data_IF_969745586141
#
_entry.id   IF_969745586141
#
_cell.length_a   1.000
_cell.length_b   1.000
_cell.length_c   1.000
_cell.angle_alpha   90.00
_cell.angle_beta   90.00
_cell.angle_gamma   90.00
#
_symmetry.space_group_name_H-M   'P 1'
#
loop_
_entity.id
_entity.type
_entity.pdbx_description
1 polymer ?
#
# COMPACT_ATOMS: atom_id res chain seq x y z
N UNK A 1 -10.65 -5.78 -3.90
CA UNK A 1 -10.96 -4.54 -3.99
C UNK A 1 -10.75 -4.03 -4.94
N UNK A 2 -10.30 -3.66 -5.64
CA UNK A 2 -10.48 -2.43 -7.06
C UNK A 2 -11.33 -2.61 -8.02
N UNK A 3 -12.00 -3.56 -7.97
CA UNK A 3 -13.27 -3.64 -9.02
C UNK A 3 -14.61 -3.69 -7.91
N UNK A 4 -14.41 -3.23 -6.87
CA UNK A 4 -15.74 -2.73 -5.92
C UNK A 4 -15.98 -1.87 -5.86
N UNK A 5 -15.10 -0.79 -5.38
CA UNK A 5 -14.64 0.59 -5.81
C UNK A 5 -15.38 0.76 -6.77
N UNK A 6 -14.59 0.64 -7.61
CA UNK A 6 -15.02 1.19 -9.33
C UNK A 6 -16.42 0.75 -9.71
N UNK A 7 -16.54 -0.30 -9.46
CA UNK A 7 -18.04 -0.86 -9.63
C UNK A 7 -19.34 0.48 -9.01
N UNK A 8 -18.58 0.51 -7.49
CA UNK A 8 -19.77 1.37 -6.51
C UNK A 8 -19.82 2.42 -7.19
N UNK A 9 -18.78 3.08 -7.43
CA UNK A 9 -18.51 4.50 -8.52
C UNK A 9 -19.31 4.90 -9.95
N UNK A 10 -19.12 3.66 -10.14
CA UNK A 10 -19.39 3.44 -11.65
C UNK A 10 -21.22 3.73 -11.58
N UNK A 11 -21.89 3.35 -10.70
CA UNK A 11 -22.87 3.10 -10.25
C UNK A 11 -24.20 4.35 -9.14
N UNK A 12 -23.04 4.98 -8.54
CA UNK A 12 -23.69 5.73 -6.84
C UNK A 12 -24.57 7.04 -7.57
N UNK A 13 -24.48 7.18 -8.70
CA UNK A 13 -25.15 8.13 -9.13
C UNK A 13 -26.34 7.64 -10.57
N UNK A 14 -26.36 6.39 -10.98
CA UNK A 14 -27.03 6.16 -12.12
C UNK A 14 -28.43 5.77 -11.57
N UNK A 15 -29.43 6.34 -12.13
CA UNK A 15 -30.90 5.91 -11.89
C UNK A 15 -31.78 5.21 -13.12
N UNK A 16 -30.53 4.72 -14.16
CA UNK A 16 -30.60 3.46 -15.39
C UNK A 16 -29.50 3.20 -15.51
N UNK A 17 -29.55 1.55 -16.11
CA UNK A 17 -28.68 0.71 -16.66
C UNK A 17 -28.90 0.04 -17.47
N UNK A 18 -28.56 0.03 -18.79
CA UNK A 18 -28.21 -0.26 -20.04
C UNK A 18 -28.02 -2.01 -20.11
N UNK A 19 -29.72 -2.76 -20.60
CA UNK A 19 -29.10 -3.86 -20.59
C UNK A 19 -27.80 -4.73 -21.25
N UNK A 20 -27.29 -4.16 -22.36
CA UNK A 20 -25.89 -4.28 -22.98
C UNK A 20 -24.89 -4.04 -22.40
N UNK A 21 -24.88 -3.37 -20.78
CA UNK A 21 -23.69 -2.76 -20.54
C UNK A 21 -23.28 -3.69 -18.88
N UNK A 22 -24.41 -4.59 -18.85
CA UNK A 22 -24.66 -5.33 -17.33
C UNK A 22 -23.28 -6.40 -17.43
N UNK A 23 -22.78 -7.39 -18.71
CA UNK A 23 -21.64 -7.93 -18.81
C UNK A 23 -20.65 -7.37 -18.49
N UNK A 24 -20.57 -5.87 -18.94
CA UNK A 24 -19.61 -5.49 -18.74
C UNK A 24 -19.26 -4.60 -17.18
N UNK A 25 -20.17 -4.70 -16.16
CA UNK A 25 -20.81 -3.99 -14.84
C UNK A 25 -20.45 -5.90 -14.17
N UNK A 26 -20.12 -6.62 -14.44
CA UNK A 26 -20.64 -8.01 -14.33
C UNK A 26 -22.11 -8.32 -13.28
N UNK A 27 -22.85 -7.49 -13.86
CA UNK A 27 -23.71 -7.74 -13.36
C UNK A 27 -24.77 -8.76 -14.09
N UNK A 28 -25.50 -9.43 -13.75
CA UNK A 28 -27.09 -10.09 -13.98
C UNK A 28 -28.09 -9.38 -13.89
N UNK A 29 -29.15 -9.77 -14.85
CA UNK A 29 -30.09 -9.13 -15.26
C UNK A 29 -31.15 -9.63 -14.09
N UNK A 30 -31.51 -10.97 -13.62
CA UNK A 30 -31.97 -11.06 -12.09
C UNK A 30 -31.64 -10.28 -11.27
N UNK A 31 -30.24 -9.65 -11.10
CA UNK A 31 -30.00 -9.24 -10.07
C UNK A 31 -30.43 -7.69 -9.70
N UNK A 32 -30.10 -6.93 -11.19
CA UNK A 32 -31.25 -5.79 -11.16
C UNK A 32 -32.32 -5.90 -11.32
N UNK A 33 -33.08 -6.33 -11.83
CA UNK A 33 -34.59 -6.90 -11.64
C UNK A 33 -35.45 -6.43 -10.77
N UNK A 34 -34.79 -7.37 -9.48
CA UNK A 34 -34.68 -7.22 -8.16
C UNK A 34 -35.32 -5.61 -7.76
N UNK A 35 -34.10 -5.05 -8.02
CA UNK A 35 -34.22 -3.62 -7.69
C UNK A 35 -34.50 -2.27 -8.44
N UNK A 36 -34.93 -2.70 -9.84
CA UNK A 36 -35.54 -1.97 -10.39
C UNK A 36 -37.11 -1.58 -10.87
N UNK A 37 -37.30 -0.42 -10.84
CA UNK A 37 -38.87 -0.01 -10.58
C UNK A 37 -39.53 -1.10 -12.00
N UNK A 38 -38.73 -0.33 -13.41
CA UNK A 38 -39.40 0.26 -14.62
C UNK A 38 -38.08 -1.32 -15.06
N UNK A 39 -38.89 -1.89 -16.38
CA UNK A 39 -38.06 -2.64 -17.21
C UNK A 39 -38.42 -1.79 -18.56
N UNK A 40 -37.60 -2.06 -19.37
CA UNK A 40 -38.14 -1.67 -20.84
C UNK A 40 -36.97 -2.64 -21.47
N UNK A 41 -37.20 -3.21 -22.76
CA UNK A 41 -36.41 -4.03 -23.81
C UNK A 41 -35.17 -3.62 -23.60
N UNK A 42 -34.66 -3.02 -23.24
CA UNK A 42 -32.81 -1.98 -23.60
C UNK A 42 -32.60 -1.38 -22.14
N UNK A 43 -33.76 -1.08 -21.49
CA UNK A 43 -33.12 -0.21 -20.10
C UNK A 43 -33.49 -0.95 -18.64
N UNK A 44 -33.29 -0.72 -17.34
CA UNK A 44 -33.66 -1.07 -16.47
C UNK A 44 -33.53 0.51 -15.90
N UNK A 45 -34.83 1.06 -15.48
CA UNK A 45 -35.04 2.59 -14.53
C UNK A 45 -35.26 2.48 -13.40
N UNK A 46 -35.07 3.60 -12.62
CA UNK A 46 -35.88 3.92 -11.42
C UNK A 46 -34.54 2.63 -10.33
N UNK A 47 -33.58 2.61 -10.51
CA UNK A 47 -33.34 1.08 -9.60
C UNK A 47 -32.81 1.81 -8.64
N UNK A 48 -33.23 1.05 -7.43
CA UNK A 48 -32.39 1.56 -5.94
C UNK A 48 -31.47 0.58 -6.05
N UNK A 49 -30.30 1.87 -6.23
CA UNK A 49 -29.18 1.76 -6.82
C UNK A 49 -28.00 1.02 -4.77
N UNK A 50 -28.90 1.64 -3.80
CA UNK A 50 -27.98 1.36 -2.67
C UNK A 50 -28.50 -0.12 -2.29
N UNK A 51 -29.56 -0.69 -2.82
CA UNK A 51 -30.01 -2.06 -2.16
C UNK A 51 -29.44 -3.03 -2.83
N UNK A 52 -29.26 -2.55 -4.03
CA UNK A 52 -28.33 -3.36 -5.62
C UNK A 52 -26.82 -3.45 -4.93
N UNK A 53 -25.90 -2.30 -4.59
CA UNK A 53 -24.71 -2.56 -4.55
C UNK A 53 -24.49 -3.50 -2.88
N UNK A 54 -25.63 -3.13 -2.11
CA UNK A 54 -25.57 -3.78 -0.81
C UNK A 54 -25.86 -5.59 -1.09
N UNK A 55 -26.42 -5.75 -1.88
CA UNK A 55 -26.80 -7.07 -2.14
C UNK A 55 -25.25 -7.95 -2.44
N UNK A 56 -24.57 -7.16 -3.66
CA UNK A 56 -23.40 -7.68 -4.40
C UNK A 56 -22.52 -7.62 -3.53
N UNK A 57 -22.40 -6.88 -2.32
CA UNK A 57 -21.26 -6.63 -1.50
C UNK A 57 -21.52 -7.59 -0.23
N UNK A 58 -22.75 -8.23 -0.02
CA UNK A 58 -22.98 -9.35 0.43
C UNK A 58 -22.87 -10.88 0.48
N UNK A 59 -22.64 -11.22 -1.51
CA UNK A 59 -22.56 -11.95 -2.14
C UNK A 59 -20.79 -12.29 -1.94
N UNK A 60 -19.95 -11.20 -1.60
CA UNK A 60 -18.39 -11.16 -1.61
C UNK A 60 -18.08 -12.01 -0.38
N UNK A 61 -17.89 -13.23 -0.82
CA UNK A 61 -16.65 -13.60 0.53
C UNK A 61 -15.67 -12.93 0.94
N UNK A 62 -15.72 -12.75 2.24
CA UNK A 62 -14.73 -11.92 3.07
C UNK A 62 -13.25 -12.78 3.20
N UNK A 63 -12.60 -12.79 2.19
CA UNK A 63 -11.38 -13.47 1.82
C UNK A 63 -10.43 -12.60 2.44
N UNK A 64 -9.60 -13.49 3.86
CA UNK A 64 -8.31 -13.08 4.26
C UNK A 64 -7.55 -12.62 2.82
N UNK A 65 -7.26 -11.10 3.08
CA UNK A 65 -6.15 -10.46 2.58
C UNK A 65 -4.55 -10.87 3.17
N UNK A 66 -3.93 -10.09 2.28
CA UNK A 66 -2.62 -10.69 2.95
C UNK A 66 -2.25 -8.98 3.47
N UNK A 67 -1.52 -9.14 4.43
CA UNK A 67 -1.05 -7.75 5.28
C UNK A 67 -0.62 -7.11 4.37
N UNK A 68 0.55 -7.80 3.39
CA UNK A 68 1.18 -6.73 2.15
C UNK A 68 0.43 -6.03 1.22
N UNK A 69 -0.87 -7.21 0.81
CA UNK A 69 -2.07 -6.48 -0.17
C UNK A 69 -2.72 -5.45 0.77
N UNK A 70 -3.04 -5.66 1.35
CA UNK A 70 -4.09 -4.68 2.68
C UNK A 70 -2.75 -3.15 2.54
N UNK A 71 -2.04 -3.44 3.13
CA UNK A 71 -0.93 -2.06 3.27
C UNK A 71 -0.83 -1.28 1.76
N UNK A 72 -0.75 -1.95 0.48
CA UNK A 72 -0.92 -1.75 -0.44
C UNK A 72 -1.78 -1.29 -1.12
N UNK A 73 -3.16 -1.58 -0.83
CA UNK A 73 -4.38 -0.90 -1.24
C UNK A 73 -4.58 0.24 -0.50
N UNK A 74 -4.16 0.49 0.53
CA UNK A 74 -3.92 1.49 1.53
C UNK A 74 -3.52 2.48 0.97
N UNK A 75 -2.16 2.33 0.79
CA UNK A 75 -1.49 3.43 0.22
C UNK A 75 -2.20 4.07 -1.20
N UNK A 76 -2.52 2.99 -2.44
CA UNK A 76 -2.96 2.74 -3.33
C UNK A 76 -4.45 4.25 -3.40
N UNK A 77 -5.03 3.72 -2.29
CA UNK A 77 -6.62 4.20 -2.64
C UNK A 77 -6.54 5.85 -1.04
N UNK A 78 -5.90 5.62 0.09
CA UNK A 78 -6.01 5.92 0.90
C UNK A 78 -4.11 7.61 0.63
N UNK A 79 -3.19 7.36 0.27
CA UNK A 79 -2.39 7.62 -0.05
C UNK A 79 -1.16 7.66 0.96
N UNK A 80 -1.70 6.73 2.07
CA UNK A 80 -0.80 6.34 3.46
C UNK A 80 -0.97 4.96 3.73
N UNK A 81 -0.49 4.23 4.31
CA UNK A 81 -0.63 2.97 5.29
C UNK A 81 -1.45 3.20 6.53
N UNK A 82 -1.87 2.58 6.84
CA UNK A 82 -3.08 2.68 8.30
C UNK A 82 -3.27 1.54 9.22
N UNK A 83 -2.74 0.25 8.40
CA UNK A 83 -3.13 -0.89 9.17
C UNK A 83 -1.50 -1.21 10.30
N UNK A 84 -1.83 -1.14 11.15
CA UNK A 84 -0.90 -1.54 12.67
C UNK A 84 -1.28 -2.89 13.04
N UNK A 85 -0.11 -3.71 13.72
CA UNK A 85 -0.21 -4.90 14.21
C UNK A 85 0.33 -5.10 15.22
N UNK A 86 -0.20 -4.33 16.26
CA UNK A 86 0.61 -4.56 17.84
C UNK A 86 1.15 -5.23 19.02
N UNK A 87 1.16 -6.68 17.58
CA UNK A 87 1.44 -8.16 18.09
C UNK A 87 2.70 -8.39 17.28
N UNK A 88 2.95 -7.29 16.45
CA UNK A 88 4.06 -8.44 15.49
C UNK A 88 5.94 -7.55 16.25
N UNK A 89 6.41 -7.83 16.25
CA UNK A 89 8.21 -6.86 16.63
C UNK A 89 7.96 -5.78 16.19
N UNK A 90 8.93 -5.08 16.78
CA UNK A 90 9.33 -3.73 16.40
C UNK A 90 10.42 -4.00 15.05
N UNK A 91 10.73 -4.97 15.00
CA UNK A 91 11.82 -4.43 13.77
C UNK A 91 11.17 -5.16 12.25
N UNK A 92 9.71 -5.57 12.25
CA UNK A 92 9.14 -5.64 11.28
C UNK A 92 8.77 -4.27 10.57
N UNK A 93 8.94 -4.25 8.98
CA UNK A 93 8.59 -2.91 8.23
C UNK A 93 8.19 -3.23 7.07
N UNK A 94 7.27 -2.27 6.57
CA UNK A 94 6.75 -2.26 5.15
C UNK A 94 7.90 -1.10 4.53
N UNK A 95 8.34 -1.27 3.19
CA UNK A 95 8.89 -0.45 2.40
C UNK A 95 8.14 0.52 1.92
N UNK A 96 7.80 1.45 2.10
CA UNK A 96 6.89 2.23 1.16
C UNK A 96 7.61 2.82 -0.01
N UNK A 97 8.78 3.41 0.08
CA UNK A 97 9.75 4.52 -0.60
C UNK A 97 11.18 3.63 -0.61
N UNK A 98 11.49 3.74 -1.61
CA UNK A 98 13.07 3.02 -1.84
C UNK A 98 14.25 4.34 -2.85
N UNK A 99 14.47 5.05 -1.88
CA UNK A 99 15.59 6.21 -2.35
C UNK A 99 16.56 5.70 -2.83
N UNK A 100 17.24 5.82 -3.92
CA UNK A 100 18.68 5.27 -4.62
C UNK A 100 20.00 6.28 -4.78
N UNK A 101 20.83 6.95 -4.37
CA UNK A 101 21.62 8.05 -4.74
C UNK A 101 22.73 7.36 -5.10
N UNK A 102 22.93 7.51 -6.33
CA UNK A 102 24.18 6.79 -7.09
C UNK A 102 25.15 8.16 -7.08
N UNK A 103 26.68 8.34 -7.35
CA UNK A 103 27.44 8.98 -7.66
C UNK A 103 28.53 7.80 -8.84
N UNK A 104 29.69 8.48 -9.08
CA UNK A 104 31.12 7.82 -9.60
C UNK A 104 31.72 6.48 -9.31
N UNK A 105 31.27 6.56 -7.37
CA UNK A 105 31.87 5.80 -6.93
C UNK A 105 31.04 5.30 -6.18
N UNK A 106 30.48 4.71 -5.99
CA UNK A 106 29.18 4.78 -4.75
C UNK A 106 27.69 4.46 -4.96
N UNK A 107 26.98 3.63 -4.58
CA UNK A 107 25.60 3.57 -4.33
C UNK A 107 25.28 3.67 -3.14
N UNK A 108 23.78 4.52 -2.67
CA UNK A 108 23.26 3.92 -1.37
C UNK A 108 21.88 4.18 -1.46
N UNK A 109 21.28 3.20 -0.25
CA UNK A 109 20.15 2.96 -0.38
C UNK A 109 19.36 4.00 0.47
N UNK A 110 18.43 4.98 0.58
CA UNK A 110 17.74 4.76 1.95
C UNK A 110 16.24 4.46 1.83
N UNK A 111 15.88 3.31 2.36
CA UNK A 111 14.32 2.89 2.55
C UNK A 111 13.65 3.68 3.67
N UNK A 112 12.82 4.44 3.15
CA UNK A 112 11.61 5.01 4.13
C UNK A 112 10.41 3.56 4.55
N UNK A 113 10.73 2.86 5.55
CA UNK A 113 10.09 2.00 6.29
C UNK A 113 9.24 2.50 6.97
N UNK A 114 7.38 1.86 6.86
CA UNK A 114 6.49 1.94 7.85
C UNK A 114 6.39 1.00 9.01
N UNK A 115 6.48 1.43 10.15
CA UNK A 115 6.80 0.25 11.17
C UNK A 115 5.43 -0.82 11.23
N UNK A 116 5.12 -2.11 10.72
CA UNK A 116 3.78 -2.63 11.01
C UNK A 116 3.11 -2.96 12.38
N UNK A 117 4.35 -2.74 13.32
CA UNK A 117 3.77 -2.70 14.70
C UNK A 117 2.58 -1.47 15.18
N UNK A 118 3.43 -0.17 15.08
CA UNK A 118 2.96 1.22 15.81
C UNK A 118 3.06 2.48 14.69
N UNK A 119 3.14 2.12 13.74
CA UNK A 119 2.57 2.98 11.87
C UNK A 119 3.80 4.09 12.01
N UNK A 120 4.88 4.07 13.00
CA UNK A 120 5.78 4.73 12.81
C UNK A 120 6.62 4.71 11.48
N UNK A 121 6.97 6.09 10.81
CA UNK A 121 7.62 6.04 9.28
C UNK A 121 8.89 6.30 9.31
N UNK A 122 9.98 5.58 9.52
CA UNK A 122 11.38 6.06 9.63
C UNK A 122 12.31 5.92 8.31
N UNK A 123 12.99 6.50 8.09
CA UNK A 123 14.04 6.72 7.13
C UNK A 123 15.33 6.21 7.42
N UNK A 124 15.86 4.85 6.91
CA UNK A 124 17.01 4.43 7.24
C UNK A 124 17.97 4.37 6.39
N UNK A 125 19.20 4.10 6.23
CA UNK A 125 20.78 4.25 5.11
C UNK A 125 20.85 2.80 5.29
N UNK A 126 21.24 1.98 4.34
CA UNK A 126 21.88 0.58 3.82
C UNK A 126 22.99 0.26 4.06
N UNK A 127 23.87 0.02 5.01
CA UNK A 127 25.04 0.08 4.97
C UNK A 127 26.19 0.12 3.81
N UNK A 128 25.70 -0.91 3.18
CA UNK A 128 26.77 -1.49 2.04
C UNK A 128 25.68 -1.84 0.76
N UNK A 129 25.79 -1.06 -0.55
CA UNK A 129 25.19 -1.84 -1.49
C UNK A 129 25.50 -3.15 -2.36
N UNK A 130 26.46 -4.09 -1.85
CA UNK A 130 26.93 -5.27 -2.04
C UNK A 130 25.79 -6.09 -1.11
N UNK A 131 25.75 -5.79 -0.06
CA UNK A 131 24.53 -6.68 0.87
C UNK A 131 23.34 -6.53 0.46
N UNK A 132 23.19 -4.81 -0.17
CA UNK A 132 21.77 -5.23 -0.87
C UNK A 132 21.95 -5.70 -2.14
N UNK A 133 22.54 -5.68 -3.36
CA UNK A 133 22.97 -6.83 -4.81
C UNK A 133 22.68 -8.15 -4.30
N UNK A 134 23.33 -8.92 -2.59
CA UNK A 134 23.02 -9.83 -2.42
C UNK A 134 21.20 -10.20 -2.15
N UNK A 135 20.70 -9.41 -1.31
CA UNK A 135 19.61 -9.87 -1.06
C UNK A 135 18.82 -8.16 -1.08
N UNK A 136 18.14 -7.78 -2.39
CA UNK A 136 17.47 -7.12 -3.03
C UNK A 136 15.96 -6.90 -2.40
N UNK A 137 15.51 -5.91 -2.05
CA UNK A 137 13.95 -5.44 -2.16
C UNK A 137 14.02 -4.58 -2.74
N UNK A 138 12.33 -4.32 -2.14
CA UNK A 138 11.60 -3.33 -3.41
C UNK A 138 10.42 -2.59 -2.65
N UNK A 139 9.93 -1.42 -3.03
CA UNK A 139 8.87 -1.11 -2.78
C UNK A 139 7.57 -1.83 -2.79
N UNK A 140 6.83 -2.11 -1.42
CA UNK A 140 6.08 -3.27 -1.36
C UNK A 140 6.43 -4.33 -0.29
N UNK A 141 7.83 -4.48 0.03
CA UNK A 141 8.35 -6.16 0.96
C UNK A 141 8.22 -5.55 1.91
N UNK A 142 7.79 -6.34 2.71
CA UNK A 142 8.17 -6.54 4.18
C UNK A 142 8.97 -7.00 4.29
N UNK A 143 10.03 -6.19 5.38
CA UNK A 143 11.72 -6.66 5.60
C UNK A 143 11.27 -6.65 6.94
N UNK A 144 12.07 -7.88 7.62
CA UNK A 144 12.86 -7.83 8.76
C UNK A 144 14.06 -7.28 9.00
N UNK A 145 14.39 -6.07 9.91
CA UNK A 145 15.05 -5.34 10.72
C UNK A 145 16.43 -6.69 11.35
N UNK A 146 17.28 -7.43 10.98
CA UNK A 146 17.94 -8.32 11.30
C UNK A 146 19.07 -7.42 12.73
N UNK A 147 19.57 -6.78 11.92
CA UNK A 147 21.14 -5.92 12.76
C UNK A 147 21.15 -4.19 11.82
N UNK A 148 21.38 -3.69 13.38
CA UNK A 148 20.99 -2.06 12.66
C UNK A 148 22.37 -1.57 13.55
N UNK A 149 23.15 -0.04 13.38
CA UNK A 149 23.91 0.39 13.80
C UNK A 149 23.67 2.10 13.64
N UNK A 150 24.69 2.82 14.64
CA UNK A 150 24.39 4.24 13.92
C UNK A 150 25.82 4.49 13.70
N UNK A 151 25.43 5.53 12.52
CA UNK A 151 26.78 6.66 12.01
C UNK A 151 26.57 7.51 12.04
N UNK A 152 27.42 8.77 13.10
CA UNK A 152 27.51 9.99 13.46
C UNK A 152 26.82 10.58 12.07
N UNK A 153 26.47 11.81 12.46
CA UNK A 153 26.28 12.82 11.02
C UNK A 153 27.89 13.12 11.03
N UNK A 154 28.03 14.19 9.89
CA UNK A 154 29.17 15.08 9.65
C UNK A 154 28.62 16.59 9.80
N UNK A 155 28.69 17.49 10.18
CA UNK A 155 29.17 18.39 10.26
C UNK A 155 29.89 19.76 10.06
N UNK A 156 29.67 21.08 9.49
CA UNK A 156 30.82 21.63 9.06
C UNK A 156 30.95 22.61 10.50
N UNK A 157 32.21 22.85 11.10
CA UNK A 157 32.40 23.55 12.20
C UNK A 157 33.98 24.03 11.82
N UNK A 158 33.96 25.46 12.02
CA UNK A 158 35.18 26.39 11.30
C UNK A 158 35.89 25.51 9.98
N UNK A 159 35.26 25.40 9.30
CA UNK A 159 35.45 24.78 7.96
C UNK A 159 36.13 23.53 7.45
N UNK A 160 35.74 22.70 8.61
CA UNK A 160 36.54 21.34 8.79
C UNK A 160 35.28 20.18 9.17
N UNK A 161 35.05 18.86 8.22
CA UNK A 161 33.82 18.25 8.21
C UNK A 161 34.03 17.38 9.80
N UNK A 162 33.65 17.67 10.77
CA UNK A 162 33.91 16.34 12.31
C UNK A 162 32.31 15.95 12.68
N UNK A 163 32.42 14.51 13.01
CA UNK A 163 31.92 13.87 13.59
C UNK A 163 30.78 14.73 14.58
N UNK A 164 29.54 14.28 14.42
CA UNK A 164 28.72 14.88 15.34
C UNK A 164 28.26 13.90 16.45
N UNK A 165 28.39 14.52 17.92
CA UNK A 165 28.06 13.75 18.69
C UNK A 165 26.92 13.65 18.68
N UNK A 166 25.82 14.59 18.67
CA UNK A 166 24.47 14.38 18.77
C UNK A 166 23.80 14.11 17.67
N UNK A 167 24.15 14.09 16.49
CA UNK A 167 23.42 13.57 15.09
C UNK A 167 23.67 12.22 14.82
N UNK A 168 22.51 11.16 14.16
CA UNK A 168 23.36 9.80 14.07
C UNK A 168 22.33 9.68 13.14
N UNK A 169 22.94 9.16 12.01
CA UNK A 169 22.38 8.25 11.04
C UNK A 169 21.77 6.62 11.33
N UNK A 170 20.57 6.22 11.32
CA UNK A 170 20.32 4.90 11.44
C UNK A 170 20.94 3.91 10.20
N UNK A 171 21.36 3.36 10.53
CA UNK A 171 21.54 2.27 8.97
C UNK A 171 21.52 0.85 9.52
N UNK A 172 20.95 0.30 8.30
CA UNK A 172 20.51 -1.46 8.78
C UNK A 172 22.14 -1.79 7.53
N UNK A 173 22.19 -3.01 8.47
CA UNK A 173 23.80 -3.71 8.42
C UNK A 173 23.27 -5.45 7.90
N UNK A 174 22.05 -6.18 7.86
CA UNK A 174 21.33 -7.13 7.86
C UNK A 174 19.64 -6.80 7.88
N UNK A 175 18.68 -7.85 6.99
CA UNK A 175 17.15 -7.76 6.85
C UNK A 175 17.02 -9.35 5.67
N UNK A 176 15.64 -9.34 6.47
CA UNK A 176 15.30 -10.80 5.92
C UNK A 176 13.75 -10.10 5.27
N UNK A 177 13.86 -10.53 3.48
CA UNK A 177 12.76 -10.22 2.92
C UNK A 177 11.33 -11.15 3.26
N UNK A 178 10.33 -10.99 2.84
CA UNK A 178 9.19 -11.22 3.84
C UNK A 178 7.93 -10.97 2.08
#
# INVERSE_FOLDING_TARGET
MLKITELADNLLNKKQIKKEKLNELGLTEDIVRKYAQKETEKLFKDIDINSLIKEIMQGIKNQSISIKDQLQAEIEYLGYPKTIIPKSSDNFFYVTELKIFKNKRSITYYPVLYSVKNGNIIQKKLKDFRLFSENPFKEGCIIQVVQESKEPKRKMVDGHWVKSDTEFNEIIEAWEVY
#
